data_IF_364331083809
#
_entry.id   IF_364331083809
#
_cell.length_a   1.000
_cell.length_b   1.000
_cell.length_c   1.000
_cell.angle_alpha   90.00
_cell.angle_beta   90.00
_cell.angle_gamma   90.00
#
_symmetry.space_group_name_H-M   'P 1'
#
loop_
_entity.id
_entity.type
_entity.pdbx_description
1 polymer ?
#
# COMPACT_ATOMS: atom_id res chain seq x y z
N UNK A 1 13.67 17.56 -2.25
CA UNK A 1 13.52 15.98 -2.66
C UNK A 1 12.09 15.84 -2.15
N UNK A 2 11.40 15.83 -3.17
CA UNK A 2 9.81 15.82 -2.78
C UNK A 2 9.94 14.48 -2.05
N UNK A 3 9.14 13.87 -0.79
CA UNK A 3 9.28 13.17 -0.13
C UNK A 3 7.98 12.39 -0.65
N UNK A 4 8.28 11.25 -1.70
CA UNK A 4 6.98 10.70 -2.33
C UNK A 4 5.91 10.25 -1.37
N UNK A 5 4.75 9.88 -1.58
CA UNK A 5 3.66 9.87 -0.85
C UNK A 5 3.61 8.30 -0.44
N UNK A 6 3.26 7.72 0.39
CA UNK A 6 3.07 6.76 0.59
C UNK A 6 2.26 6.01 1.82
N UNK A 7 1.74 4.92 1.41
CA UNK A 7 0.95 4.11 2.58
C UNK A 7 1.28 2.69 2.67
N UNK A 8 1.37 2.45 4.05
CA UNK A 8 1.69 1.01 4.83
C UNK A 8 0.73 -0.02 5.55
N UNK A 9 0.88 -1.02 5.09
CA UNK A 9 -0.26 -2.02 5.67
C UNK A 9 0.66 -3.09 6.24
N UNK A 10 0.27 -3.71 7.08
CA UNK A 10 0.51 -5.01 7.47
C UNK A 10 0.23 -6.39 6.84
N UNK A 11 -0.47 -5.96 5.47
CA UNK A 11 -1.02 -7.18 5.01
C UNK A 11 0.07 -7.66 3.49
N UNK A 12 -0.14 -8.57 2.96
CA UNK A 12 0.77 -9.02 2.45
C UNK A 12 0.53 -8.46 0.61
N UNK A 13 1.72 -8.43 -0.47
CA UNK A 13 2.01 -7.96 -1.49
C UNK A 13 0.82 -8.33 -2.22
N UNK A 14 0.58 -9.33 -2.65
CA UNK A 14 -0.80 -9.83 -3.22
C UNK A 14 -1.83 -9.31 -2.94
N UNK A 15 -1.98 -9.74 -1.95
CA UNK A 15 -3.38 -9.01 -0.82
C UNK A 15 -4.21 -7.44 -1.41
N UNK A 16 -2.86 -6.99 -1.25
CA UNK A 16 -2.60 -5.89 -1.50
C UNK A 16 -3.31 -5.17 -3.22
N UNK A 17 -2.01 -5.47 -3.85
CA UNK A 17 -2.81 -5.67 -5.44
C UNK A 17 -4.02 -6.22 -5.64
N UNK A 18 -4.38 -7.45 -5.21
CA UNK A 18 -5.80 -7.42 -5.79
C UNK A 18 -6.61 -6.78 -5.09
N UNK A 19 -6.62 -6.27 -3.87
CA UNK A 19 -7.64 -5.01 -3.59
C UNK A 19 -7.13 -4.31 -4.49
N UNK A 20 -6.51 -3.36 -4.89
CA UNK A 20 -5.89 -2.38 -6.01
C UNK A 20 -6.75 -2.52 -6.79
N UNK A 21 -6.29 -3.49 -8.02
CA UNK A 21 -6.82 -4.01 -9.02
C UNK A 21 -7.86 -3.89 -8.90
N UNK A 22 -8.97 -4.43 -7.87
CA UNK A 22 -10.40 -4.69 -8.12
C UNK A 22 -11.02 -2.80 -7.83
N UNK A 23 -10.40 -1.90 -7.60
CA UNK A 23 -10.31 0.03 -7.70
C UNK A 23 -11.16 0.10 -8.94
N UNK A 24 -12.12 0.71 -9.13
CA UNK A 24 -12.40 2.08 -10.36
C UNK A 24 -11.30 2.46 -10.71
N UNK A 25 -10.45 2.87 -10.22
CA UNK A 25 -9.40 3.94 -10.32
C UNK A 25 -8.08 2.98 -10.96
N UNK A 26 -8.11 2.12 -10.91
CA UNK A 26 -6.63 1.10 -11.31
C UNK A 26 -6.94 0.42 -12.73
N UNK A 27 -6.45 0.50 -13.17
CA UNK A 27 -6.06 -0.83 -14.33
C UNK A 27 -5.72 -1.93 -13.74
N UNK A 28 -6.13 -3.59 -14.76
CA UNK A 28 -6.79 -4.42 -14.37
C UNK A 28 -5.37 -5.24 -14.48
N UNK A 29 -4.05 -4.58 -14.42
CA UNK A 29 -2.90 -4.92 -14.92
C UNK A 29 -2.31 -5.08 -13.76
N UNK A 30 -1.94 -5.79 -13.36
CA UNK A 30 -0.51 -5.79 -12.16
C UNK A 30 1.01 -6.78 -12.94
N UNK A 31 2.31 -5.48 -12.59
CA UNK A 31 3.09 -6.34 -13.26
C UNK A 31 4.36 -6.60 -12.14
N UNK A 32 4.34 -7.34 -12.27
CA UNK A 32 5.14 -8.50 -11.24
C UNK A 32 6.94 -8.08 -11.26
N UNK A 33 7.83 -7.55 -11.05
CA UNK A 33 8.92 -6.66 -11.14
C UNK A 33 10.04 -7.63 -10.33
N UNK A 34 9.48 -7.98 -8.91
CA UNK A 34 10.61 -9.22 -8.10
C UNK A 34 9.60 -9.97 -7.42
N UNK A 35 10.09 -11.10 -6.69
CA UNK A 35 9.21 -11.34 -5.55
C UNK A 35 8.77 -10.56 -4.69
N UNK A 36 9.71 -9.36 -4.30
CA UNK A 36 9.33 -8.49 -3.40
C UNK A 36 8.85 -7.39 -3.60
N UNK A 37 8.40 -6.80 -5.23
CA UNK A 37 7.60 -5.63 -5.74
C UNK A 37 7.00 -6.03 -6.98
N UNK A 38 5.93 -5.10 -6.68
CA UNK A 38 5.10 -5.22 -8.03
C UNK A 38 5.16 -3.65 -8.31
N UNK A 39 4.06 -3.80 -9.47
CA UNK A 39 3.22 -2.49 -9.99
C UNK A 39 2.15 -2.44 -10.49
N UNK A 40 1.40 -1.26 -10.17
CA UNK A 40 -0.05 -1.26 -10.93
C UNK A 40 0.01 0.18 -11.83
N UNK A 41 -1.01 0.15 -12.63
CA UNK A 41 -0.82 1.76 -13.09
C UNK A 41 -2.92 2.28 -12.72
N UNK A 42 -2.61 3.37 -12.23
CA UNK A 42 -4.01 4.05 -12.23
C UNK A 42 -4.55 4.00 -13.70
N UNK A 43 -5.89 4.38 -13.93
CA UNK A 43 -6.34 4.27 -15.46
C UNK A 43 -6.33 5.67 -15.96
N UNK A 44 -4.95 6.84 -15.20
CA UNK A 44 -5.07 7.69 -15.32
C UNK A 44 -3.85 7.81 -15.47
N UNK A 45 -3.15 6.95 -15.68
CA UNK A 45 -1.27 6.50 -15.73
C UNK A 45 -0.70 6.74 -14.79
N UNK A 46 -0.93 7.52 -13.69
CA UNK A 46 0.03 6.86 -12.65
C UNK A 46 0.54 5.64 -12.60
N UNK A 47 1.35 5.54 -11.97
CA UNK A 47 2.74 4.54 -11.51
C UNK A 47 1.97 4.18 -9.84
N UNK A 48 2.01 3.16 -9.44
CA UNK A 48 1.79 2.81 -7.87
C UNK A 48 2.99 1.44 -7.54
N UNK A 49 3.45 1.73 -7.04
CA UNK A 49 4.67 1.06 -6.67
C UNK A 49 4.47 0.21 -5.52
N UNK A 50 4.35 -1.00 -4.95
CA UNK A 50 4.21 -2.07 -3.95
C UNK A 50 5.27 -2.34 -3.74
N UNK A 51 5.64 -2.79 -2.75
CA UNK A 51 6.99 -3.47 -2.02
C UNK A 51 7.20 -3.89 -0.50
N UNK A 52 7.78 -5.02 -0.09
CA UNK A 52 8.12 -5.57 0.77
C UNK A 52 9.44 -4.51 1.74
N UNK A 53 9.32 -3.99 3.14
CA UNK A 53 10.32 -3.93 3.53
C UNK A 53 10.92 -4.67 4.35
N UNK A 54 11.54 -5.11 3.61
CA UNK A 54 12.57 -6.42 4.11
C UNK A 54 13.79 -5.94 5.66
N UNK A 55 13.71 -4.41 5.72
CA UNK A 55 14.74 -4.09 6.41
C UNK A 55 14.28 -2.99 7.24
N UNK A 56 12.82 -3.15 7.65
CA UNK A 56 12.23 -2.39 9.20
C UNK A 56 11.88 -3.29 10.25
N UNK A 57 11.34 -4.34 9.30
CA UNK A 57 11.25 -5.32 10.57
C UNK A 57 11.61 -6.63 10.45
N UNK A 58 12.41 -7.16 10.63
CA UNK A 58 12.82 -8.88 10.94
C UNK A 58 12.26 -9.98 10.96
N UNK A 59 10.74 -9.94 11.07
CA UNK A 59 9.87 -10.95 10.89
C UNK A 59 8.87 -10.74 10.87
N UNK A 60 8.52 -9.56 9.98
CA UNK A 60 6.82 -9.71 8.89
C UNK A 60 7.46 -8.62 7.60
N UNK A 61 6.27 -9.14 7.12
CA UNK A 61 6.37 -8.73 5.89
C UNK A 61 5.66 -7.70 5.62
N UNK A 62 5.86 -6.19 5.79
CA UNK A 62 5.06 -4.76 5.20
C UNK A 62 5.02 -4.49 4.33
N UNK A 63 3.63 -4.25 3.60
CA UNK A 63 3.59 -3.78 1.99
C UNK A 63 3.61 -2.30 1.97
N UNK A 64 4.33 -2.17 0.84
CA UNK A 64 4.84 -0.26 1.49
C UNK A 64 4.30 -0.40 -0.05
N UNK A 65 3.69 1.05 -0.55
CA UNK A 65 2.78 1.39 -1.16
C UNK A 65 3.27 2.69 -1.54
N UNK A 66 4.28 3.18 -2.76
CA UNK A 66 4.79 4.36 -2.97
C UNK A 66 3.87 4.23 -4.10
N UNK A 67 3.32 6.80 -3.96
CA UNK A 67 2.23 6.98 -4.62
C UNK A 67 3.12 8.29 -5.28
N UNK A 68 3.04 8.24 -6.80
CA UNK A 68 3.09 9.78 -6.91
C UNK A 68 2.56 11.16 -6.26
N UNK A 69 3.41 12.35 -6.09
CA UNK A 69 2.86 13.66 -5.42
C UNK A 69 1.33 13.66 -5.41
N UNK A 70 0.13 12.92 -5.34
CA UNK A 70 -1.49 12.83 -5.10
C UNK A 70 -1.78 12.24 -4.17
N UNK A 71 -1.89 13.47 -3.03
CA UNK A 71 -2.67 13.19 -1.36
C UNK A 71 -4.05 12.60 -2.18
N UNK A 72 -4.94 12.71 -3.47
CA UNK A 72 -6.40 12.20 -3.23
C UNK A 72 -5.95 10.88 -3.55
N UNK A 73 -4.70 10.65 -4.41
CA UNK A 73 -4.79 8.72 -4.98
C UNK A 73 -4.52 8.45 -3.21
N UNK A 74 -3.50 8.80 -2.69
CA UNK A 74 -3.29 8.43 -1.62
C UNK A 74 -4.21 7.82 -1.02
N UNK A 75 -5.05 9.09 -0.72
CA UNK A 75 -6.19 8.59 0.56
C UNK A 75 -7.24 7.48 -0.11
N UNK A 76 -6.98 7.12 -1.31
CA UNK A 76 -8.03 6.47 -2.21
C UNK A 76 -7.77 5.01 -1.82
N UNK A 77 -6.03 4.92 -1.88
CA UNK A 77 -5.28 3.83 -1.71
C UNK A 77 -5.68 2.85 -0.07
N UNK A 78 -5.27 4.61 0.94
CA UNK A 78 -5.96 4.27 2.37
C UNK A 78 -7.16 4.03 2.69
N UNK A 79 -8.02 4.37 2.10
CA UNK A 79 -9.46 3.99 2.19
C UNK A 79 -9.87 2.29 1.57
N UNK A 80 -9.25 1.84 0.54
CA UNK A 80 -9.52 0.98 -0.44
C UNK A 80 -8.82 -0.38 0.50
N UNK A 81 -7.99 0.09 1.17
CA UNK A 81 -7.33 -1.36 2.16
C UNK A 81 -8.01 -1.21 3.35
N UNK A 82 -8.64 -0.61 3.69
CA UNK A 82 -9.12 -0.73 5.29
C UNK A 82 -10.53 -1.84 5.26
N UNK A 83 -10.76 -2.41 3.93
CA UNK A 83 -11.43 -3.73 3.58
C UNK A 83 -10.32 -5.06 4.11
N UNK A 84 -8.96 -4.83 4.10
CA UNK A 84 -8.24 -5.97 5.08
C UNK A 84 -8.21 -5.88 6.49
N UNK A 85 -8.22 -6.69 7.21
CA UNK A 85 -8.12 -7.52 8.02
C UNK A 85 -6.72 -6.58 8.54
N UNK A 86 -6.44 -6.00 8.46
CA UNK A 86 -4.62 -5.61 8.64
C UNK A 86 -4.53 -3.80 9.19
N UNK A 87 -3.85 -3.82 10.02
CA UNK A 87 -3.21 -2.17 10.34
C UNK A 87 -3.11 -1.51 9.11
N UNK A 88 -3.16 -0.07 8.94
CA UNK A 88 -2.86 0.68 7.32
C UNK A 88 -2.82 1.90 8.09
N UNK A 89 -1.79 2.44 7.51
CA UNK A 89 -1.21 3.82 7.46
C UNK A 89 -0.73 4.22 6.89
N UNK A 90 -1.52 5.71 6.46
CA UNK A 90 -1.63 6.62 5.92
C UNK A 90 -0.32 8.02 6.21
N UNK A 91 0.96 8.20 5.43
CA UNK A 91 2.08 8.89 5.71
C UNK A 91 1.91 10.05 5.10
N UNK A 92 1.86 11.15 6.06
CA UNK A 92 1.78 12.28 5.45
C UNK A 92 3.48 13.02 5.55
N UNK A 93 3.43 14.13 5.45
CA UNK A 93 4.95 14.83 4.83
C UNK A 93 5.07 15.40 6.36
N UNK A 94 4.31 15.50 7.46
CA UNK A 94 4.38 16.73 8.64
C UNK A 94 4.18 15.43 9.72
N UNK A 95 4.48 14.09 9.82
CA UNK A 95 4.72 13.32 10.87
C UNK A 95 2.52 13.17 11.29
N UNK A 96 1.42 13.31 10.82
CA UNK A 96 0.45 13.80 10.93
C UNK A 96 -0.31 12.57 9.84
N UNK A 97 0.20 11.48 10.93
CA UNK A 97 0.19 9.69 10.28
C UNK A 97 -1.48 9.45 10.85
N UNK A 98 -2.34 9.25 9.56
CA UNK A 98 -3.40 8.38 9.83
C UNK A 98 -2.93 7.11 9.96
N UNK A 99 -3.55 6.52 11.09
CA UNK A 99 -3.58 5.15 11.09
C UNK A 99 -5.04 4.31 11.64
N UNK A 100 -4.95 3.57 10.43
CA UNK A 100 -6.76 2.51 10.59
C UNK A 100 -6.45 1.20 11.02
N UNK A 101 -7.08 0.65 12.45
CA UNK A 101 -6.72 -0.62 13.18
C UNK A 101 -8.40 -0.99 12.96
N UNK A 102 -8.85 -2.30 12.64
CA UNK A 102 -9.80 -2.76 12.45
C UNK A 102 -10.12 -3.56 13.79
N UNK A 103 -11.32 -3.64 13.77
CA UNK A 103 -11.41 -4.08 15.58
C UNK A 103 -10.58 -5.88 15.88
N UNK A 104 -10.86 -6.40 14.35
CA UNK A 104 -10.56 -7.89 14.38
C UNK A 104 -8.88 -8.14 13.37
N UNK A 105 -7.85 -7.52 13.74
CA UNK A 105 -6.49 -6.89 13.48
C UNK A 105 -6.04 -8.08 13.38
N UNK A 106 -5.63 -8.80 11.96
CA UNK A 106 -4.56 -10.14 12.07
C UNK A 106 -3.20 -9.54 11.82
N UNK A 107 -2.35 -10.24 12.83
CA UNK A 107 -0.93 -9.95 12.95
C UNK A 107 -0.34 -9.49 11.37
N UNK A 108 0.54 -8.62 11.32
CA UNK A 108 1.61 -8.60 10.17
C UNK A 108 1.81 -10.26 9.60
N UNK A 109 1.78 -10.55 8.55
CA UNK A 109 2.16 -11.95 7.76
C UNK A 109 3.77 -11.89 8.44
N UNK A 110 4.03 -13.20 8.93
CA UNK A 110 5.39 -13.59 9.27
C UNK A 110 6.05 -13.70 7.90
N UNK A 111 7.29 -13.34 8.19
CA UNK A 111 8.50 -13.80 6.85
C UNK A 111 8.79 -15.02 6.59
#
# INVERSE_FOLDING_TARGET
MSVDKFVETDAGISEVADVLRAQSFTEDSVFQVSDTRMSLYTRNGDLIQLFYDLKLHEDAYETFIVIPDNDRLQYKIFEALKVLPYKVTLCGENDDDVVYIPDNVRPAKAA
#
